data_IF_398380408413
#
_entry.id   IF_398380408413
#
_cell.length_a   1.000
_cell.length_b   1.000
_cell.length_c   1.000
_cell.angle_alpha   90.00
_cell.angle_beta   90.00
_cell.angle_gamma   90.00
#
_symmetry.space_group_name_H-M   'P 1'
#
loop_
_entity.id
_entity.type
_entity.pdbx_description
1 polymer ?
#
# COMPACT_ATOMS: atom_id res chain seq x y z
N UNK A 1 -27.10 41.59 65.12
CA UNK A 1 -25.49 40.80 64.82
C UNK A 1 -26.41 39.37 64.45
N UNK A 2 -25.94 39.15 63.19
CA UNK A 2 -24.21 39.25 62.54
C UNK A 2 -24.50 38.09 61.35
N UNK A 3 -23.34 38.42 60.34
CA UNK A 3 -22.53 37.97 59.42
C UNK A 3 -23.48 37.24 58.44
N UNK A 4 -23.69 36.33 57.04
CA UNK A 4 -22.32 36.91 56.40
C UNK A 4 -22.22 36.62 55.10
N UNK A 5 -21.52 37.08 53.99
CA UNK A 5 -21.49 37.21 52.63
C UNK A 5 -20.67 35.79 52.30
N UNK A 6 -20.28 36.42 51.11
CA UNK A 6 -20.62 35.46 49.86
C UNK A 6 -19.45 34.18 49.61
N UNK A 7 -19.64 32.92 48.73
CA UNK A 7 -19.05 32.21 48.21
C UNK A 7 -18.92 31.75 46.81
N UNK A 8 -18.86 31.79 45.76
CA UNK A 8 -18.93 31.23 44.20
C UNK A 8 -18.51 29.56 44.35
N UNK A 9 -18.93 28.95 43.41
CA UNK A 9 -18.54 27.66 43.02
C UNK A 9 -18.06 27.64 41.25
N UNK A 10 -16.87 27.91 40.99
CA UNK A 10 -15.96 28.11 39.35
C UNK A 10 -16.80 26.05 39.43
N UNK A 11 -16.19 26.28 37.82
CA UNK A 11 -16.42 24.94 37.34
C UNK A 11 -15.44 24.05 37.56
N UNK A 12 -16.01 23.02 37.42
CA UNK A 12 -15.23 21.28 37.24
C UNK A 12 -15.82 21.22 36.06
N UNK A 13 -14.61 21.41 35.09
CA UNK A 13 -14.49 20.30 33.77
C UNK A 13 -14.52 18.96 34.73
N UNK A 14 -15.09 18.05 33.44
CA UNK A 14 -15.41 16.94 33.85
C UNK A 14 -14.27 16.32 33.25
N UNK A 15 -13.03 15.62 33.66
CA UNK A 15 -12.60 14.65 33.27
C UNK A 15 -12.57 13.51 32.49
N UNK A 16 -12.62 13.55 30.72
CA UNK A 16 -12.85 12.53 30.51
C UNK A 16 -11.75 11.26 30.89
N UNK A 17 -12.21 10.24 31.17
CA UNK A 17 -11.51 9.22 31.80
C UNK A 17 -10.33 8.47 30.90
N UNK A 18 -9.23 8.26 30.95
CA UNK A 18 -8.01 7.51 29.37
C UNK A 18 -8.80 6.31 28.96
N UNK A 19 -9.04 6.42 27.78
CA UNK A 19 -9.93 5.23 27.02
C UNK A 19 -8.24 3.78 27.66
N UNK A 20 -8.80 2.73 28.22
CA UNK A 20 -7.74 1.76 28.08
C UNK A 20 -6.94 0.90 27.00
N UNK A 21 -5.58 0.88 27.33
CA UNK A 21 -4.97 0.23 25.76
C UNK A 21 -5.12 -0.75 25.66
N UNK A 22 -5.57 -1.03 24.35
CA UNK A 22 -5.93 -2.51 23.76
C UNK A 22 -4.86 -3.00 24.43
N UNK A 23 -5.30 -4.08 25.00
CA UNK A 23 -4.90 -5.35 25.15
C UNK A 23 -4.86 -6.35 23.68
N UNK A 24 -4.22 -6.52 23.25
CA UNK A 24 -4.30 -7.44 21.88
C UNK A 24 -4.26 -8.52 22.93
N UNK A 25 -4.82 -9.39 21.96
CA UNK A 25 -4.96 -10.79 22.32
C UNK A 25 -3.51 -11.86 21.78
N UNK A 26 -3.07 -12.41 22.69
CA UNK A 26 -1.91 -13.16 22.10
C UNK A 26 -1.94 -13.58 20.69
N UNK A 27 -1.43 -13.12 20.04
CA UNK A 27 -1.07 -14.10 18.39
C UNK A 27 -1.20 -15.58 18.55
N UNK A 28 -2.28 -15.64 17.91
CA UNK A 28 -2.93 -16.97 17.40
C UNK A 28 -2.35 -17.93 16.25
N UNK A 29 -0.54 -18.49 17.12
CA UNK A 29 0.46 -18.94 16.07
C UNK A 29 -0.28 -20.25 15.53
N UNK A 30 -1.43 -20.45 15.52
CA UNK A 30 -2.27 -21.90 14.76
C UNK A 30 -1.54 -21.21 12.96
N UNK A 31 -1.17 -22.02 12.67
CA UNK A 31 -0.48 -22.41 11.07
C UNK A 31 -1.53 -22.11 10.54
N UNK A 32 -1.47 -21.10 9.10
CA UNK A 32 -2.29 -20.51 8.44
C UNK A 32 -2.85 -21.62 6.96
N UNK A 33 -3.72 -21.96 7.36
CA UNK A 33 -4.24 -24.03 6.87
C UNK A 33 -4.69 -23.38 5.46
N UNK A 34 -5.14 -22.37 5.17
CA UNK A 34 -5.84 -22.08 3.93
C UNK A 34 -5.78 -20.66 3.21
N UNK A 35 -5.65 -20.04 1.85
CA UNK A 35 -5.67 -18.97 0.25
C UNK A 35 -6.16 -18.18 1.48
N UNK A 36 -7.80 -18.09 1.77
CA UNK A 36 -8.47 -17.35 2.64
C UNK A 36 -8.48 -16.54 3.35
N UNK A 37 -7.73 -18.06 4.87
CA UNK A 37 -7.42 -17.08 5.66
C UNK A 37 -6.06 -16.12 5.92
N UNK A 38 -4.82 -16.16 4.69
CA UNK A 38 -3.88 -15.91 4.07
C UNK A 38 -4.60 -14.31 3.85
N UNK A 39 -5.61 -13.94 2.46
CA UNK A 39 -6.02 -13.40 2.59
C UNK A 39 -6.64 -12.03 3.23
N UNK A 40 -7.34 -12.79 4.04
CA UNK A 40 -8.16 -12.02 5.28
C UNK A 40 -7.05 -11.25 6.11
N UNK A 41 -6.35 -11.90 6.63
CA UNK A 41 -5.03 -11.48 7.61
C UNK A 41 -4.24 -10.57 6.92
N UNK A 42 -3.77 -10.74 5.42
CA UNK A 42 -2.75 -9.91 4.63
C UNK A 42 -3.99 -8.59 4.13
N UNK A 43 -5.51 -8.60 4.18
CA UNK A 43 -6.12 -7.70 4.08
C UNK A 43 -6.32 -6.62 4.98
N UNK A 44 -6.21 -7.44 5.97
CA UNK A 44 -6.31 -7.21 7.40
C UNK A 44 -5.43 -5.98 8.11
N UNK A 45 -3.85 -6.40 7.75
CA UNK A 45 -2.37 -5.90 7.81
C UNK A 45 -3.01 -4.29 7.05
N UNK A 46 -3.12 -4.78 5.77
CA UNK A 46 -3.02 -3.47 4.96
C UNK A 46 -4.41 -2.36 5.28
N UNK A 47 -5.35 -2.51 5.56
CA UNK A 47 -6.40 -2.01 6.41
C UNK A 47 -5.95 -1.16 7.60
N UNK A 48 -5.16 -1.78 8.59
CA UNK A 48 -4.38 -1.59 10.17
C UNK A 48 -3.62 -0.85 9.10
N UNK A 49 -2.79 -0.62 8.27
CA UNK A 49 -1.81 -0.03 7.92
C UNK A 49 -2.40 1.54 7.41
N UNK A 50 -3.58 1.12 6.03
CA UNK A 50 -3.98 2.77 5.72
C UNK A 50 -4.30 3.32 6.53
N UNK A 51 -4.92 3.25 8.23
CA UNK A 51 -5.55 3.55 9.22
C UNK A 51 -4.58 4.55 9.90
N UNK A 52 -3.50 3.50 10.70
CA UNK A 52 -2.89 3.91 11.64
C UNK A 52 -1.37 4.48 11.06
N UNK A 53 -0.55 4.09 9.44
CA UNK A 53 0.58 4.36 9.09
C UNK A 53 1.66 3.88 10.09
N UNK A 54 1.59 3.13 11.31
CA UNK A 54 2.46 2.56 12.01
C UNK A 54 3.61 1.32 10.70
N UNK A 55 4.47 1.72 10.78
CA UNK A 55 5.82 0.95 10.09
C UNK A 55 5.87 0.04 11.01
N UNK A 56 5.98 0.36 12.21
CA UNK A 56 6.77 -0.78 13.27
C UNK A 56 5.84 -2.43 13.63
N UNK A 57 4.26 -1.27 13.64
CA UNK A 57 3.14 -2.29 14.01
C UNK A 57 3.06 -3.05 12.64
N UNK A 58 2.93 -2.30 11.09
CA UNK A 58 3.11 -3.67 10.06
C UNK A 58 4.26 -4.68 10.04
N UNK A 59 5.10 -4.49 10.77
CA UNK A 59 6.21 -5.70 10.38
C UNK A 59 5.96 -6.40 11.44
N UNK A 60 5.82 -5.96 12.40
CA UNK A 60 5.65 -6.61 13.72
C UNK A 60 4.66 -7.78 13.25
N UNK A 61 3.45 -7.14 12.73
CA UNK A 61 1.99 -7.85 12.45
C UNK A 61 2.45 -9.23 11.22
N UNK A 62 3.26 -8.63 9.94
CA UNK A 62 4.10 -9.09 9.31
C UNK A 62 4.81 -10.46 9.71
N UNK A 63 5.88 -9.89 10.79
CA UNK A 63 6.39 -10.89 11.51
C UNK A 63 6.01 -12.50 11.96
N UNK A 64 4.37 -11.90 12.83
CA UNK A 64 3.68 -12.86 13.06
C UNK A 64 2.77 -13.77 12.47
N UNK A 65 2.52 -12.95 10.81
CA UNK A 65 1.83 -14.56 10.09
C UNK A 65 3.10 -14.58 9.26
N UNK A 66 4.39 -14.84 9.39
CA UNK A 66 5.44 -15.67 8.87
C UNK A 66 5.46 -17.30 9.35
N UNK A 67 4.91 -18.01 8.85
CA UNK A 67 4.58 -19.76 9.13
C UNK A 67 6.57 -20.02 8.95
N UNK A 68 6.66 -20.98 10.71
CA UNK A 68 7.98 -21.25 10.50
C UNK A 68 8.51 -22.47 9.60
N UNK A 69 9.60 -21.78 8.26
CA UNK A 69 9.70 -23.01 7.45
C UNK A 69 9.05 -22.49 5.98
N UNK A 70 8.64 -21.39 6.10
CA UNK A 70 8.25 -21.18 4.86
C UNK A 70 8.05 -19.66 4.41
N UNK A 71 9.35 -19.25 4.86
CA UNK A 71 9.17 -17.79 4.86
C UNK A 71 8.58 -16.88 3.17
N UNK A 72 9.11 -17.28 2.03
CA UNK A 72 8.84 -17.16 0.47
C UNK A 72 7.59 -16.88 0.51
N UNK A 73 6.88 -18.24 1.02
CA UNK A 73 4.86 -18.68 0.60
C UNK A 73 4.38 -16.88 1.57
N UNK A 74 4.81 -16.87 2.65
CA UNK A 74 4.11 -15.09 3.22
C UNK A 74 4.72 -13.96 2.50
N UNK A 75 5.47 -14.07 1.72
CA UNK A 75 6.13 -13.09 1.23
C UNK A 75 4.99 -12.42 0.14
N UNK A 76 5.05 -14.15 -0.79
CA UNK A 76 4.48 -13.83 -2.38
C UNK A 76 3.13 -13.59 -1.73
N UNK A 77 2.22 -14.73 -0.94
CA UNK A 77 0.79 -13.84 -0.67
C UNK A 77 0.66 -12.37 0.01
N UNK A 78 1.93 -11.57 0.74
CA UNK A 78 1.61 -10.64 0.79
C UNK A 78 1.39 -9.58 -0.66
N UNK A 79 2.28 -9.92 -1.24
CA UNK A 79 2.35 -8.97 -2.98
C UNK A 79 1.06 -9.08 -3.34
N UNK A 80 0.76 -10.85 -3.74
CA UNK A 80 -0.67 -11.02 -3.94
C UNK A 80 -1.72 -10.18 -4.08
N UNK A 81 -2.19 -10.14 -2.39
CA UNK A 81 -3.30 -9.59 -2.15
C UNK A 81 -3.37 -8.27 -1.33
N UNK A 82 -2.04 -7.92 -1.11
CA UNK A 82 -2.19 -5.95 -1.50
C UNK A 82 -2.67 -5.74 -2.99
N UNK A 83 -1.81 -6.29 -3.69
CA UNK A 83 -2.36 -6.29 -5.38
C UNK A 83 -3.97 -6.30 -5.71
N UNK A 84 -4.54 -7.78 -5.37
CA UNK A 84 -6.20 -7.76 -4.94
C UNK A 84 -6.70 -6.41 -4.28
N UNK A 85 -6.40 -6.10 -2.92
CA UNK A 85 -6.84 -4.95 -2.50
C UNK A 85 -6.75 -3.66 -3.21
N UNK A 86 -5.83 -3.42 -3.99
CA UNK A 86 -5.24 -1.96 -5.11
C UNK A 86 -6.38 -2.07 -6.01
N UNK A 87 -6.76 -3.46 -6.65
CA UNK A 87 -7.69 -3.47 -8.01
C UNK A 87 -8.97 -3.09 -7.71
N UNK A 88 -9.30 -4.23 -6.38
CA UNK A 88 -10.79 -4.17 -5.84
C UNK A 88 -11.33 -3.54 -4.86
N UNK A 89 -10.47 -3.24 -3.78
CA UNK A 89 -10.86 -2.49 -2.61
C UNK A 89 -10.97 -1.27 -2.18
N UNK A 90 -9.69 -0.49 -2.55
CA UNK A 90 -9.08 0.48 -2.62
C UNK A 90 -10.29 1.61 -2.81
N UNK A 91 -10.95 2.39 -2.53
CA UNK A 91 -11.96 3.75 -2.64
C UNK A 91 -11.44 4.82 -3.37
N UNK A 92 -9.92 5.50 -3.21
CA UNK A 92 -9.21 6.29 -3.73
C UNK A 92 -7.68 5.85 -4.15
N UNK A 93 -7.32 6.83 -4.70
CA UNK A 93 -5.81 7.09 -5.39
C UNK A 93 -4.76 6.94 -4.43
N UNK A 94 -5.81 7.91 -3.05
CA UNK A 94 -4.39 7.90 -1.40
C UNK A 94 -4.24 6.65 -0.89
N UNK A 95 -5.41 5.41 -0.82
CA UNK A 95 -5.03 4.21 -0.16
C UNK A 95 -4.36 3.39 -1.32
N UNK A 96 -4.88 3.67 -2.64
CA UNK A 96 -3.33 3.10 -3.41
C UNK A 96 -1.98 3.00 -3.40
N UNK A 97 -1.54 4.05 -2.96
CA UNK A 97 -0.46 4.78 -2.49
C UNK A 97 -0.01 4.48 -1.50
N UNK A 98 -1.02 4.23 -0.26
CA UNK A 98 -0.34 3.91 0.45
C UNK A 98 -0.54 2.54 0.43
N UNK A 99 -0.79 1.87 0.02
CA UNK A 99 -0.73 0.06 -0.48
C UNK A 99 1.12 0.02 -0.64
N UNK A 100 1.07 0.93 -1.96
CA UNK A 100 2.15 0.69 -2.64
C UNK A 100 3.34 1.28 -1.67
N UNK A 101 3.43 2.50 -0.61
CA UNK A 101 4.28 2.73 0.36
C UNK A 101 4.65 1.46 1.59
N UNK A 102 3.21 0.82 2.23
CA UNK A 102 3.61 -0.34 2.74
C UNK A 102 4.09 -1.88 2.54
N UNK A 103 4.12 -1.63 1.28
CA UNK A 103 4.91 -2.77 0.15
C UNK A 103 6.42 -2.18 0.18
N UNK A 104 6.71 -0.73 -0.27
CA UNK A 104 8.41 -0.18 -0.19
C UNK A 104 8.76 -0.33 1.16
N UNK A 105 7.89 -0.04 2.35
CA UNK A 105 8.53 -0.30 3.75
C UNK A 105 9.01 -1.87 3.91
N UNK A 106 7.99 -3.11 3.27
CA UNK A 106 8.29 -3.88 3.64
C UNK A 106 9.12 -4.31 2.85
N UNK A 107 9.53 -4.07 1.62
CA UNK A 107 11.04 -4.44 0.78
C UNK A 107 12.32 -3.73 1.79
N UNK A 108 12.34 -2.66 2.09
CA UNK A 108 13.26 -1.83 2.98
C UNK A 108 13.75 -2.23 4.17
N UNK A 109 12.54 -3.05 4.98
CA UNK A 109 12.59 -4.25 6.56
C UNK A 109 13.49 -5.32 5.93
N UNK A 110 13.61 -5.89 4.85
CA UNK A 110 13.93 -6.80 4.24
C UNK A 110 12.82 -7.94 4.73
N UNK A 111 11.34 -7.58 4.38
CA UNK A 111 10.32 -8.71 4.66
C UNK A 111 9.93 -8.63 3.61
N UNK A 112 10.07 -8.04 2.35
CA UNK A 112 10.25 -8.57 1.02
C UNK A 112 11.32 -8.32 0.09
N UNK A 113 11.37 -9.60 -0.76
CA UNK A 113 12.07 -9.18 -1.95
C UNK A 113 12.13 -8.80 -3.17
N UNK A 114 12.53 -8.41 -4.10
CA UNK A 114 12.22 -8.32 -5.52
C UNK A 114 11.77 -9.51 -6.57
N UNK A 115 12.19 -10.35 -6.15
CA UNK A 115 11.55 -11.99 -6.10
C UNK A 115 10.10 -12.26 -6.15
N UNK A 116 9.86 -11.58 -4.98
CA UNK A 116 9.13 -12.22 -4.20
C UNK A 116 7.29 -11.45 -4.85
N UNK A 117 8.16 -10.59 -6.04
CA UNK A 117 6.91 -9.62 -6.92
C UNK A 117 6.74 -10.33 -8.01
N UNK A 118 7.83 -11.73 -8.41
CA UNK A 118 7.78 -12.66 -9.54
C UNK A 118 6.22 -13.08 -10.07
N UNK A 119 5.75 -14.18 -9.59
CA UNK A 119 4.38 -14.50 -9.30
C UNK A 119 3.31 -13.64 -9.07
N UNK A 120 3.28 -13.06 -8.38
CA UNK A 120 2.07 -12.18 -8.45
C UNK A 120 1.80 -11.15 -9.05
N UNK A 121 3.09 -9.82 -9.83
CA UNK A 121 2.90 -8.82 -10.32
C UNK A 121 2.48 -9.64 -12.17
N UNK A 122 3.96 -10.38 -12.06
CA UNK A 122 4.26 -10.65 -13.74
C UNK A 122 3.12 -11.89 -14.33
N UNK A 123 2.86 -12.59 -13.27
CA UNK A 123 1.67 -13.94 -13.95
C UNK A 123 0.04 -13.72 -13.25
N UNK A 124 0.14 -13.44 -12.36
CA UNK A 124 -1.20 -13.29 -11.79
C UNK A 124 -2.15 -12.23 -12.13
N UNK A 125 -1.44 -10.61 -11.51
CA UNK A 125 -1.75 -9.55 -11.77
C UNK A 125 -2.26 -9.33 -13.75
N UNK A 126 -1.27 -9.49 -14.28
CA UNK A 126 -0.88 -9.14 -16.30
C UNK A 126 -2.08 -10.36 -16.55
N UNK A 127 -2.37 -12.37 -15.76
CA UNK A 127 -2.96 -13.02 -17.07
C UNK A 127 -4.13 -12.67 -16.40
N UNK A 128 -4.82 -11.78 -15.82
CA UNK A 128 -6.35 -11.61 -15.31
C UNK A 128 -6.62 -10.69 -15.60
N UNK A 129 -5.52 -10.05 -16.63
CA UNK A 129 -6.51 -7.97 -16.99
C UNK A 129 -7.63 -7.71 -17.40
N UNK A 130 -7.36 -9.47 -18.53
CA UNK A 130 -8.45 -8.95 -19.57
C UNK A 130 -9.78 -9.35 -19.13
N UNK A 131 -10.03 -10.10 -18.21
CA UNK A 131 -11.32 -10.28 -17.68
C UNK A 131 -11.92 -9.58 -16.66
N UNK A 132 -10.72 -8.83 -15.64
CA UNK A 132 -10.50 -7.93 -14.79
C UNK A 132 -10.69 -6.70 -14.97
N UNK A 133 -11.00 -6.66 -16.09
CA UNK A 133 -11.39 -4.95 -16.81
C UNK A 133 -12.89 -4.80 -17.33
N UNK A 134 -13.62 -5.95 -17.28
CA UNK A 134 -14.83 -6.03 -17.96
C UNK A 134 -15.52 -5.73 -15.91
N UNK A 135 -15.27 -5.80 -15.31
CA UNK A 135 -15.93 -5.46 -13.90
C UNK A 135 -15.52 -4.56 -13.06
N UNK A 136 -13.82 -4.19 -13.45
CA UNK A 136 -13.57 -3.52 -12.87
C UNK A 136 -12.60 -2.40 -13.89
N UNK A 137 -13.73 -0.87 -14.76
CA UNK A 137 -13.11 -0.22 -15.94
C UNK A 137 -12.09 0.15 -15.61
N UNK A 138 -11.15 0.49 -14.32
CA UNK A 138 -10.68 1.69 -13.92
C UNK A 138 -9.33 0.49 -13.34
N UNK A 139 -9.31 -0.61 -13.41
CA UNK A 139 -7.88 -1.48 -13.47
C UNK A 139 -6.98 -0.89 -13.68
N UNK A 140 -6.58 -0.42 -14.69
CA UNK A 140 -5.49 -0.38 -15.28
C UNK A 140 -4.54 0.53 -14.58
N UNK A 141 -5.60 2.12 -14.22
CA UNK A 141 -5.45 3.41 -13.40
C UNK A 141 -5.04 2.93 -12.10
N UNK A 142 -5.59 1.94 -11.66
CA UNK A 142 -5.64 1.27 -10.56
C UNK A 142 -4.04 1.25 -9.54
N UNK A 143 -3.48 -0.21 -11.05
CA UNK A 143 -2.41 -1.38 -10.94
C UNK A 143 -1.41 -0.03 -11.27
N UNK A 144 -1.46 0.87 -12.07
CA UNK A 144 -0.04 1.63 -12.38
C UNK A 144 -0.29 2.63 -11.38
N UNK A 145 -0.92 3.21 -10.68
CA UNK A 145 -0.03 3.59 -9.44
C UNK A 145 0.49 3.10 -8.35
N UNK A 146 0.62 1.64 -8.10
CA UNK A 146 1.32 1.19 -7.52
C UNK A 146 2.34 0.63 -8.20
N UNK A 147 2.13 -0.12 -9.37
CA UNK A 147 3.42 -0.63 -10.13
C UNK A 147 4.61 0.96 -10.68
N UNK A 148 4.20 2.11 -10.48
CA UNK A 148 4.97 2.94 -11.10
C UNK A 148 5.85 3.30 -9.58
N UNK A 149 5.23 3.23 -8.75
CA UNK A 149 6.16 3.55 -7.11
C UNK A 149 7.24 2.22 -7.30
N UNK A 150 6.77 1.04 -7.42
CA UNK A 150 7.70 -0.33 -7.54
C UNK A 150 8.95 0.20 -8.60
N UNK A 151 8.31 0.57 -9.50
CA UNK A 151 9.33 0.56 -10.68
C UNK A 151 10.56 1.65 -10.34
N UNK A 152 10.01 2.32 -9.53
CA UNK A 152 11.18 3.43 -9.19
C UNK A 152 12.00 3.18 -8.26
N UNK A 153 12.02 1.84 -7.37
CA UNK A 153 12.94 1.47 -6.56
C UNK A 153 13.50 0.41 -7.19
N UNK A 154 13.46 0.15 -8.51
CA UNK A 154 13.85 -1.32 -9.16
C UNK A 154 13.43 -2.46 -8.75
N UNK A 155 12.13 -2.43 -8.33
CA UNK A 155 11.56 -3.85 -7.52
C UNK A 155 10.60 -4.66 -8.83
N UNK A 156 10.13 -3.77 -9.65
CA UNK A 156 9.47 -4.19 -10.96
C UNK A 156 10.32 -3.85 -11.70
N UNK A 157 10.74 -4.38 -12.91
CA UNK A 157 10.96 -4.05 -14.43
C UNK A 157 9.91 -3.44 -15.53
N UNK A 158 9.98 -2.73 -15.69
CA UNK A 158 9.10 -2.50 -17.57
C UNK A 158 9.59 -3.59 -18.35
N UNK A 159 10.67 -3.88 -18.61
CA UNK A 159 11.55 -4.79 -19.76
C UNK A 159 10.44 -6.59 -19.35
N UNK A 160 10.48 -6.43 -18.31
CA UNK A 160 9.76 -7.90 -17.53
C UNK A 160 9.20 -8.00 -17.74
N UNK A 161 7.86 -6.86 -17.23
CA UNK A 161 6.67 -6.60 -17.00
C UNK A 161 5.91 -6.35 -18.92
N UNK A 162 6.61 -5.66 -19.81
CA UNK A 162 6.07 -6.24 -21.21
C UNK A 162 6.23 -7.59 -21.86
N UNK A 163 7.66 -8.59 -21.52
CA UNK A 163 7.72 -9.25 -21.74
C UNK A 163 6.72 -10.85 -21.63
N UNK A 164 6.12 -10.38 -20.17
CA UNK A 164 5.00 -10.82 -19.98
C UNK A 164 3.48 -10.94 -20.43
N UNK A 165 3.44 -9.45 -20.67
CA UNK A 165 1.85 -8.67 -21.33
C UNK A 165 2.25 -9.25 -22.96
N UNK A 166 3.46 -9.49 -23.68
CA UNK A 166 3.65 -9.86 -24.48
C UNK A 166 3.67 -11.69 -25.23
N UNK A 167 3.31 -12.29 -24.03
CA UNK A 167 2.69 -13.76 -23.97
C UNK A 167 1.12 -13.87 -24.23
N UNK A 168 0.62 -12.39 -23.76
CA UNK A 168 -0.90 -13.01 -23.48
C UNK A 168 -1.78 -12.91 -25.16
N UNK A 169 -2.68 -13.98 -24.98
CA UNK A 169 -3.67 -13.81 -26.39
C UNK A 169 -3.74 -12.88 -27.42
N UNK A 170 -4.16 -11.67 -26.12
CA UNK A 170 -5.02 -10.34 -26.70
C UNK A 170 -3.88 -9.65 -26.91
N UNK A 171 -2.44 -9.55 -26.44
CA UNK A 171 -1.45 -8.56 -26.43
C UNK A 171 -1.29 -7.90 -27.91
N UNK A 172 -1.63 -8.39 -28.84
CA UNK A 172 -1.95 -8.20 -30.68
C UNK A 172 -2.36 -6.99 -31.09
N UNK A 173 -3.91 -6.46 -30.33
CA UNK A 173 -4.52 -5.61 -30.19
C UNK A 173 -4.02 -4.15 -30.50
N UNK A 174 -4.70 -3.39 -31.27
CA UNK A 174 -4.41 -2.04 -30.73
C UNK A 174 -4.70 -1.11 -29.71
N UNK A 175 -5.83 -1.81 -28.70
CA UNK A 175 -6.54 -1.42 -27.77
C UNK A 175 -6.12 -2.73 -26.29
N UNK A 176 -4.98 -3.32 -27.07
CA UNK A 176 -4.79 -4.41 -25.75
C UNK A 176 -4.90 -3.67 -24.19
N UNK A 177 -5.44 -4.68 -23.47
CA UNK A 177 -5.21 -4.61 -21.61
C UNK A 177 -3.61 -3.76 -21.88
N UNK A 178 -2.64 -4.55 -22.34
CA UNK A 178 -1.32 -4.20 -22.07
C UNK A 178 -0.94 -2.94 -22.57
N UNK A 179 -1.78 -2.52 -23.77
CA UNK A 179 -1.04 -0.84 -24.06
C UNK A 179 -1.63 -0.14 -23.05
N UNK A 180 -2.84 -0.30 -22.57
CA UNK A 180 -3.70 0.93 -21.72
C UNK A 180 -3.15 0.40 -20.32
N UNK A 181 -2.08 -0.60 -19.68
CA UNK A 181 -1.34 -0.53 -18.38
C UNK A 181 -0.14 0.18 -18.88
N UNK A 182 0.64 0.00 -19.62
CA UNK A 182 1.97 0.91 -20.43
C UNK A 182 1.62 2.27 -20.04
N UNK A 183 0.47 2.58 -21.27
CA UNK A 183 0.02 3.98 -21.02
C UNK A 183 -0.52 4.77 -19.79
N UNK A 184 -0.72 4.30 -18.73
CA UNK A 184 -0.86 4.65 -17.50
C UNK A 184 0.10 4.34 -16.56
N UNK A 185 0.62 3.45 -16.69
CA UNK A 185 2.52 3.42 -15.91
C UNK A 185 2.86 4.73 -16.25
N UNK A 186 2.88 4.78 -17.49
CA UNK A 186 3.71 5.85 -18.35
C UNK A 186 3.34 7.23 -18.01
N UNK A 187 2.06 7.31 -17.65
CA UNK A 187 1.62 8.93 -17.29
C UNK A 187 1.93 9.19 -15.97
N UNK A 188 1.44 7.81 -14.82
CA UNK A 188 1.98 8.16 -13.14
C UNK A 188 3.45 8.20 -13.02
N UNK A 189 4.33 7.70 -14.18
CA UNK A 189 6.17 7.75 -13.81
C UNK A 189 6.12 9.23 -13.86
N UNK A 190 5.69 10.01 -15.43
CA UNK A 190 5.50 11.57 -15.80
C UNK A 190 5.41 12.27 -14.92
N UNK A 191 4.14 11.90 -14.21
CA UNK A 191 3.47 12.85 -13.21
C UNK A 191 4.49 12.93 -11.70
N UNK A 192 4.93 12.10 -11.50
CA UNK A 192 6.19 11.59 -10.14
C UNK A 192 7.19 12.55 -10.64
N UNK A 193 7.85 12.49 -11.61
CA UNK A 193 9.27 13.39 -12.19
C UNK A 193 8.67 14.46 -12.43
N UNK A 194 7.40 14.92 -12.41
CA UNK A 194 7.28 16.48 -12.65
C UNK A 194 6.87 17.08 -11.02
N UNK A 195 6.31 16.53 -10.09
CA UNK A 195 6.02 17.04 -8.87
C UNK A 195 7.53 17.06 -8.29
N UNK A 196 8.85 15.52 -8.20
CA UNK A 196 9.77 16.00 -8.18
C UNK A 196 11.22 17.13 -8.77
N UNK A 197 10.53 17.63 -9.92
CA UNK A 197 11.17 18.74 -10.50
C UNK A 197 10.64 20.06 -9.40
N UNK A 198 9.43 20.15 -9.12
CA UNK A 198 8.86 21.09 -8.83
C UNK A 198 9.33 21.20 -7.30
N UNK A 199 9.19 20.54 -6.39
CA UNK A 199 9.95 20.39 -5.21
C UNK A 199 11.88 21.24 -5.23
N UNK A 200 12.23 20.83 -6.13
CA UNK A 200 13.80 20.99 -6.03
C UNK A 200 13.90 22.51 -6.35
N UNK A 201 13.25 22.74 -7.71
CA UNK A 201 12.97 24.16 -7.67
C UNK A 201 11.99 25.23 -6.65
N UNK A 202 11.38 24.78 -6.54
CA UNK A 202 10.65 24.84 -4.70
C UNK A 202 11.92 25.56 -3.44
N UNK A 203 12.75 24.36 -3.24
CA UNK A 203 13.86 24.80 -2.55
C UNK A 203 14.96 25.50 -3.03
N UNK A 204 15.13 25.64 -4.37
CA UNK A 204 16.38 26.68 -4.36
C UNK A 204 16.10 27.77 -4.32
N UNK A 205 14.63 28.21 -4.83
CA UNK A 205 14.24 29.69 -4.38
C UNK A 205 13.95 30.22 -3.23
N UNK A 206 13.56 29.07 -2.02
CA UNK A 206 13.74 29.48 -0.77
C UNK A 206 15.06 29.91 -0.15
N UNK A 207 16.05 28.92 -0.98
CA UNK A 207 17.40 29.35 0.00
C UNK A 207 18.19 30.27 -0.76
N UNK A 208 17.52 30.76 -2.34
CA UNK A 208 17.80 32.34 -2.44
C UNK A 208 17.51 33.26 -1.99
N UNK A 209 16.14 33.42 -1.28
CA UNK A 209 15.68 34.55 -0.32
C UNK A 209 15.59 34.32 1.17
N UNK A 210 16.07 33.79 1.75
CA UNK A 210 16.78 33.29 2.86
C UNK A 210 18.48 33.80 3.26
N UNK A 211 18.75 34.09 1.67
CA UNK A 211 20.19 34.70 1.39
C UNK A 211 20.47 36.38 1.45
N UNK A 212 19.26 37.07 1.65
CA UNK A 212 19.79 38.12 0.98
C UNK A 212 18.76 39.44 2.41
#
# INVERSE_FOLDING_TARGET
>A
GGRGGPGGRGGGQAATPPTPPMQRAAADTTPIKSRDEWKRKVMALVDEWLELKSEEEAELTFTELRPRGKPGEAADNMVEFALEKVMENCKNDGERLGVAQLLIIMINSGNLAPVNFDGPVYMSAVEYLSDLVIDIPTIFSNLAIVLAELIKIDVVELPKLRAQCEKAPWFAEDKSPAVKLFEAITAKLKAISATSDQIGNAQTITVQMAGM
#
